data_IF_933079003054
#
_entry.id   IF_933079003054
#
_cell.length_a   1.000
_cell.length_b   1.000
_cell.length_c   1.000
_cell.angle_alpha   90.00
_cell.angle_beta   90.00
_cell.angle_gamma   90.00
#
_symmetry.space_group_name_H-M   'P 1'
#
loop_
_entity.id
_entity.type
_entity.pdbx_description
1 polymer ?
#
# COMPACT_ATOMS: atom_id res chain seq x y z
N UNK A 1 64.80 -12.62 43.02
CA UNK A 1 65.45 -11.32 43.40
C UNK A 1 63.67 -10.51 42.15
N UNK A 2 63.08 -10.41 43.22
CA UNK A 2 62.82 -8.88 43.56
C UNK A 2 62.10 -7.69 41.93
N UNK A 3 61.57 -7.29 41.90
CA UNK A 3 60.24 -6.54 42.59
C UNK A 3 60.67 -5.00 42.62
N UNK A 4 59.53 -4.33 42.37
CA UNK A 4 59.17 -3.29 41.87
C UNK A 4 59.28 -2.21 41.14
N UNK A 5 58.16 -1.49 40.73
CA UNK A 5 57.60 -0.23 40.46
C UNK A 5 58.28 0.98 40.68
N UNK A 6 58.35 1.58 39.48
CA UNK A 6 57.87 3.39 39.25
C UNK A 6 56.78 3.85 38.92
N UNK A 7 55.88 4.21 39.02
CA UNK A 7 54.62 5.25 38.67
C UNK A 7 55.60 6.45 38.09
N UNK A 8 54.97 7.37 37.11
CA UNK A 8 54.74 8.65 37.01
C UNK A 8 53.12 9.16 36.75
N UNK A 9 52.69 9.61 37.38
CA UNK A 9 51.43 10.28 37.21
C UNK A 9 52.02 11.60 35.95
N UNK A 10 50.83 11.61 35.10
CA UNK A 10 50.28 12.80 34.31
C UNK A 10 49.23 13.08 34.47
N UNK A 11 48.56 13.92 35.42
CA UNK A 11 47.25 14.26 35.28
C UNK A 11 47.17 14.88 33.95
N UNK A 12 45.98 14.23 33.80
CA UNK A 12 45.23 14.86 32.46
C UNK A 12 43.59 14.81 32.20
N UNK A 13 43.38 16.04 32.77
CA UNK A 13 41.63 16.91 32.96
C UNK A 13 40.53 15.60 32.33
N UNK A 14 39.87 15.65 33.44
CA UNK A 14 38.73 14.99 32.92
C UNK A 14 37.54 16.16 32.55
N UNK A 15 36.74 15.55 31.27
CA UNK A 15 35.72 16.46 30.62
C UNK A 15 34.74 15.21 31.31
N UNK A 16 34.05 15.82 31.88
CA UNK A 16 32.70 15.25 32.45
C UNK A 16 32.15 15.87 31.76
N UNK A 17 30.62 15.00 31.52
CA UNK A 17 29.18 15.21 31.03
C UNK A 17 29.24 16.04 29.43
N UNK A 18 29.52 15.50 28.52
CA UNK A 18 28.42 15.68 27.32
C UNK A 18 28.19 14.13 26.41
N UNK A 19 28.49 13.26 27.27
CA UNK A 19 27.73 12.06 26.64
C UNK A 19 26.43 11.74 26.76
N UNK A 20 25.90 11.93 27.41
CA UNK A 20 24.11 11.46 28.31
C UNK A 20 22.68 12.46 27.33
N UNK A 21 23.54 13.69 26.66
CA UNK A 21 22.63 15.08 25.73
C UNK A 21 22.59 13.83 24.87
N UNK A 22 23.38 14.22 23.56
CA UNK A 22 23.50 13.36 22.59
C UNK A 22 22.51 12.49 22.52
N UNK A 23 22.76 11.35 23.11
CA UNK A 23 21.97 10.11 22.81
C UNK A 23 20.31 10.00 23.13
N UNK A 24 19.92 11.10 24.50
CA UNK A 24 18.60 11.62 24.36
C UNK A 24 17.79 12.68 23.21
N UNK A 25 18.77 13.22 22.36
CA UNK A 25 18.63 13.79 21.64
C UNK A 25 18.15 12.80 20.09
N UNK A 26 18.92 12.00 20.33
CA UNK A 26 18.96 10.89 19.05
C UNK A 26 18.05 10.34 19.30
N UNK A 27 17.71 9.89 20.50
CA UNK A 27 15.85 8.45 20.54
C UNK A 27 15.31 9.71 20.14
N UNK A 28 15.04 11.00 20.70
CA UNK A 28 13.94 12.02 19.99
C UNK A 28 13.83 12.42 19.18
N UNK A 29 15.16 12.06 18.49
CA UNK A 29 14.92 12.54 16.79
C UNK A 29 14.21 11.04 16.13
N UNK A 30 14.99 9.56 16.76
CA UNK A 30 14.23 8.25 16.23
C UNK A 30 12.94 8.40 16.57
N UNK A 31 12.15 8.98 17.64
CA UNK A 31 10.74 8.78 18.13
C UNK A 31 9.76 9.37 16.74
N UNK A 32 10.84 10.43 16.47
CA UNK A 32 10.15 12.00 15.13
C UNK A 32 9.68 11.35 14.15
N UNK A 33 10.85 10.35 13.80
CA UNK A 33 10.70 9.73 12.28
C UNK A 33 10.33 8.06 11.95
N UNK A 34 9.83 7.89 13.04
CA UNK A 34 8.99 6.50 12.95
C UNK A 34 7.69 6.86 12.81
N UNK A 35 6.97 7.25 11.87
CA UNK A 35 5.33 7.39 11.39
C UNK A 35 5.03 8.77 11.40
N UNK A 36 5.08 9.88 10.56
CA UNK A 36 4.59 10.84 9.96
C UNK A 36 3.39 9.88 9.17
N UNK A 37 2.78 9.33 9.82
CA UNK A 37 1.02 8.69 9.63
C UNK A 37 -0.01 9.88 9.75
N UNK A 38 -0.13 10.40 8.46
CA UNK A 38 -1.30 11.26 8.02
C UNK A 38 -2.65 10.87 9.06
N UNK A 39 -3.02 11.27 10.45
CA UNK A 39 -4.12 10.91 11.27
C UNK A 39 -5.12 11.49 10.15
N UNK A 40 -6.38 9.86 10.68
CA UNK A 40 -7.27 9.46 10.43
C UNK A 40 -8.05 10.45 10.29
N UNK A 41 -8.70 11.56 10.16
CA UNK A 41 -9.27 12.89 10.88
C UNK A 41 -11.01 12.47 10.54
N UNK A 42 -11.03 11.64 9.48
CA UNK A 42 -12.63 11.60 8.98
C UNK A 42 -13.65 10.74 9.96
N UNK A 43 -14.86 11.13 10.53
CA UNK A 43 -15.45 9.66 11.19
C UNK A 43 -15.40 9.15 10.26
N UNK A 44 -15.76 7.83 11.00
CA UNK A 44 -16.07 5.91 10.97
C UNK A 44 -17.27 6.17 9.74
N UNK A 45 -18.36 6.42 9.44
CA UNK A 45 -19.34 6.74 8.59
C UNK A 45 -18.64 7.46 6.89
N UNK A 46 -17.86 8.67 7.26
CA UNK A 46 -17.84 9.57 5.95
C UNK A 46 -16.32 8.74 5.58
N UNK A 47 -15.32 8.18 6.30
CA UNK A 47 -14.11 7.24 5.97
C UNK A 47 -14.47 5.96 4.75
N UNK A 48 -15.45 5.03 5.65
CA UNK A 48 -16.30 4.11 4.99
C UNK A 48 -17.07 4.12 3.62
N UNK A 49 -17.72 5.43 3.40
CA UNK A 49 -18.16 6.20 2.22
C UNK A 49 -17.59 6.55 1.42
N UNK A 50 -16.49 7.40 1.35
CA UNK A 50 -15.72 7.84 0.70
C UNK A 50 -14.80 6.52 0.00
N UNK A 51 -14.33 5.33 1.00
CA UNK A 51 -14.00 4.15 0.52
C UNK A 51 -14.76 3.77 -0.60
N UNK A 52 -16.16 3.55 -0.31
CA UNK A 52 -17.05 3.13 -1.36
C UNK A 52 -17.03 3.76 -2.58
N UNK A 53 -16.72 4.76 -2.38
CA UNK A 53 -17.36 5.61 -3.79
C UNK A 53 -15.72 5.58 -4.45
N UNK A 54 -14.44 5.65 -3.86
CA UNK A 54 -13.43 5.60 -4.76
C UNK A 54 -13.33 4.12 -5.44
N UNK A 55 -13.24 3.30 -4.20
CA UNK A 55 -13.68 1.98 -4.71
C UNK A 55 -14.15 1.59 -6.08
N UNK A 56 -15.55 2.14 -6.10
CA UNK A 56 -16.06 1.84 -7.35
C UNK A 56 -15.65 2.81 -8.43
N UNK A 57 -15.49 4.00 -8.25
CA UNK A 57 -14.65 5.01 -9.21
C UNK A 57 -13.30 4.30 -9.92
N UNK A 58 -12.48 3.65 -8.94
CA UNK A 58 -11.33 2.99 -9.66
C UNK A 58 -11.39 1.97 -10.43
N UNK A 59 -12.36 0.72 -9.98
CA UNK A 59 -13.12 -0.14 -10.69
C UNK A 59 -13.25 -0.14 -12.10
N UNK A 60 -14.36 1.13 -12.37
CA UNK A 60 -14.52 1.93 -13.50
C UNK A 60 -13.21 1.94 -14.30
N UNK A 61 -12.56 3.17 -13.94
CA UNK A 61 -11.30 3.47 -14.30
C UNK A 61 -10.51 2.24 -15.03
N UNK A 62 -10.41 1.24 -13.92
CA UNK A 62 -9.74 0.27 -14.47
C UNK A 62 -10.05 -0.25 -15.55
N UNK A 63 -11.38 -0.76 -15.80
CA UNK A 63 -12.11 -1.11 -16.74
C UNK A 63 -11.65 -0.50 -18.04
N UNK A 64 -12.14 0.47 -18.18
CA UNK A 64 -11.61 2.00 -19.13
C UNK A 64 -10.25 1.64 -19.58
N UNK A 65 -9.15 1.67 -18.75
CA UNK A 65 -8.13 1.94 -18.71
C UNK A 65 -7.96 0.73 -19.40
N UNK A 66 -8.04 -1.43 -18.96
CA UNK A 66 -8.05 -2.35 -19.35
C UNK A 66 -8.42 -2.13 -21.15
N UNK A 67 -9.27 -1.23 -21.43
CA UNK A 67 -10.16 -1.33 -22.84
C UNK A 67 -8.79 -0.23 -23.97
N UNK A 68 -8.44 0.39 -23.37
CA UNK A 68 -7.33 1.54 -23.92
C UNK A 68 -5.92 0.59 -24.43
N UNK A 69 -5.51 0.08 -23.11
CA UNK A 69 -4.09 -0.71 -22.78
C UNK A 69 -4.41 -2.04 -24.20
N UNK A 70 -5.55 -2.72 -24.11
CA UNK A 70 -6.00 -3.41 -25.34
C UNK A 70 -6.01 -2.93 -26.82
N UNK A 71 -6.43 -1.27 -27.08
CA UNK A 71 -6.41 -1.16 -28.18
C UNK A 71 -5.05 -0.76 -28.53
N UNK A 72 -3.94 -0.03 -27.51
CA UNK A 72 -2.61 0.37 -27.88
C UNK A 72 -1.55 -1.36 -28.43
N UNK A 73 -2.22 -2.42 -27.90
CA UNK A 73 -1.41 -3.50 -27.90
C UNK A 73 -1.61 -4.64 -29.09
N UNK A 74 -3.27 -3.93 -30.23
CA UNK A 74 -3.39 -4.90 -31.16
C UNK A 74 -4.54 -6.43 -30.73
N UNK A 75 -4.51 -6.84 -32.36
CA UNK A 75 -5.91 -7.62 -32.13
C UNK A 75 -6.33 -8.87 -30.81
N UNK A 76 -4.50 -9.65 -30.78
CA UNK A 76 -4.28 -10.17 -29.56
C UNK A 76 -4.69 -9.97 -28.36
N UNK A 77 -4.59 -9.02 -27.65
CA UNK A 77 -4.54 -7.96 -26.34
C UNK A 77 -5.57 -8.67 -25.63
N UNK A 78 -6.90 -8.78 -26.33
CA UNK A 78 -8.15 -9.70 -25.80
C UNK A 78 -7.56 -10.98 -25.08
N UNK A 79 -6.86 -11.67 -25.38
CA UNK A 79 -6.63 -13.21 -24.91
C UNK A 79 -5.46 -12.57 -23.85
N UNK A 80 -4.57 -12.08 -24.10
CA UNK A 80 -3.11 -11.70 -23.40
C UNK A 80 -4.29 -11.18 -22.14
N UNK A 81 -5.03 -10.91 -21.74
CA UNK A 81 -5.80 -10.56 -20.44
C UNK A 81 -5.97 -11.45 -19.28
N UNK A 82 -6.50 -12.36 -20.42
CA UNK A 82 -7.07 -13.92 -19.87
C UNK A 82 -6.01 -14.81 -19.36
N UNK A 83 -4.39 -15.12 -20.08
CA UNK A 83 -3.27 -15.64 -19.68
C UNK A 83 -3.43 -15.68 -18.16
N UNK A 84 -2.89 -17.01 -17.81
CA UNK A 84 -2.21 -16.98 -16.09
C UNK A 84 -0.91 -16.74 -16.14
N UNK A 85 -0.50 -15.38 -15.38
CA UNK A 85 0.66 -15.53 -14.58
C UNK A 85 0.97 -15.54 -13.46
N UNK A 86 2.06 -16.35 -13.19
CA UNK A 86 2.91 -16.36 -12.01
C UNK A 86 3.43 -14.63 -11.44
N UNK A 87 3.87 -14.55 -9.87
CA UNK A 87 3.63 -13.74 -9.43
C UNK A 87 3.15 -12.17 -9.62
N UNK A 88 1.74 -12.46 -9.81
CA UNK A 88 1.06 -11.14 -10.68
C UNK A 88 -0.10 -11.39 -8.49
N UNK A 89 -0.23 -10.27 -8.17
CA UNK A 89 -1.03 -10.71 -6.94
C UNK A 89 -2.49 -10.99 -7.01
N UNK A 90 -2.98 -12.02 -6.10
CA UNK A 90 -4.61 -12.54 -6.51
C UNK A 90 -5.62 -11.51 -6.09
N UNK A 91 -6.33 -11.95 -7.07
CA UNK A 91 -7.84 -10.66 -6.77
C UNK A 91 -8.93 -11.28 -6.00
N UNK A 92 -8.35 -12.42 -5.11
CA UNK A 92 -9.01 -12.91 -4.22
C UNK A 92 -8.79 -12.03 -2.96
N UNK A 93 -10.10 -11.87 -1.79
CA UNK A 93 -10.13 -11.47 -1.07
C UNK A 93 -10.03 -12.62 0.38
N UNK A 94 -9.09 -13.09 0.91
CA UNK A 94 -8.67 -13.99 2.98
C UNK A 94 -8.94 -12.85 3.70
N UNK A 95 -9.23 -13.94 4.46
CA UNK A 95 -9.54 -13.15 6.08
C UNK A 95 -11.05 -13.63 6.75
N UNK A 96 -11.15 -14.17 8.10
CA UNK A 96 -12.40 -14.72 8.51
C UNK A 96 -12.98 -13.55 8.92
N UNK A 97 -12.35 -12.02 10.08
CA UNK A 97 -13.17 -10.95 9.96
C UNK A 97 -12.80 -10.65 9.21
N UNK A 98 -13.83 -8.97 9.10
CA UNK A 98 -13.66 -7.76 8.41
C UNK A 98 -12.03 -7.03 8.37
N UNK A 99 -12.11 -6.79 9.83
CA UNK A 99 -10.37 -6.75 9.96
C UNK A 99 -9.19 -7.59 8.94
N UNK A 100 -9.13 -8.46 9.47
CA UNK A 100 -8.55 -9.71 8.43
C UNK A 100 -8.27 -9.71 6.92
N UNK A 101 -9.87 -9.05 6.37
CA UNK A 101 -10.05 -8.89 5.05
C UNK A 101 -9.48 -7.46 4.61
N UNK A 102 -9.96 -6.45 5.52
CA UNK A 102 -9.29 -5.21 4.81
C UNK A 102 -7.63 -5.11 5.30
N UNK A 103 -7.38 -6.17 6.24
CA UNK A 103 -5.78 -6.10 6.57
C UNK A 103 -5.24 -6.97 4.90
N UNK A 104 -5.84 -8.06 4.42
CA UNK A 104 -5.54 -8.26 3.22
C UNK A 104 -5.49 -7.67 1.49
N UNK A 105 -6.48 -6.46 1.90
CA UNK A 105 -7.47 -5.47 1.09
C UNK A 105 -6.14 -4.12 1.14
N UNK A 106 -5.20 -3.86 2.58
CA UNK A 106 -3.93 -3.43 2.43
C UNK A 106 -2.61 -3.79 1.62
N UNK A 107 -2.72 -4.79 2.22
CA UNK A 107 -1.21 -5.46 1.70
C UNK A 107 -1.53 -5.80 0.08
N UNK A 108 -2.77 -6.62 -0.45
CA UNK A 108 -3.05 -6.34 -1.71
C UNK A 108 -2.89 -5.35 -3.00
N UNK A 109 -3.70 -4.52 -2.02
CA UNK A 109 -3.06 -2.87 -2.88
C UNK A 109 -1.92 -2.58 -2.86
N UNK A 110 -0.80 -2.87 -1.68
CA UNK A 110 0.76 -1.96 -1.60
C UNK A 110 1.09 -3.04 -2.69
N UNK A 111 0.99 -4.26 -2.66
CA UNK A 111 1.48 -5.13 -3.65
C UNK A 111 1.01 -4.43 -5.40
N UNK A 112 -0.04 -4.52 -5.82
CA UNK A 112 -0.79 -3.93 -6.98
C UNK A 112 0.25 -2.07 -7.31
N UNK A 113 0.14 -1.48 -5.90
CA UNK A 113 1.25 -0.43 -6.52
C UNK A 113 2.56 -0.87 -6.96
N UNK A 114 3.20 -1.40 -6.84
CA UNK A 114 4.53 -1.55 -6.97
C UNK A 114 4.19 -2.93 -8.67
N UNK A 115 3.44 -3.97 -8.86
CA UNK A 115 2.96 -4.26 -10.59
C UNK A 115 2.85 -3.14 -10.86
N UNK A 116 2.01 -2.04 -10.90
CA UNK A 116 1.17 -1.09 -11.93
C UNK A 116 2.36 -0.13 -12.17
N UNK A 117 3.33 0.60 -11.00
CA UNK A 117 4.48 0.99 -11.54
C UNK A 117 5.40 0.42 -12.22
N UNK A 118 5.40 -0.80 -12.33
CA UNK A 118 6.28 -1.65 -13.37
C UNK A 118 5.84 -1.80 -14.78
N UNK A 119 4.59 -1.87 -14.49
CA UNK A 119 3.98 -1.88 -16.38
C UNK A 119 3.91 -0.52 -16.84
N UNK A 120 3.76 1.00 -15.75
CA UNK A 120 4.12 2.03 -16.19
C UNK A 120 5.70 2.30 -16.91
N UNK A 121 6.45 1.84 -15.92
CA UNK A 121 7.75 1.77 -16.30
C UNK A 121 8.51 1.15 -18.05
N UNK A 122 7.63 0.05 -18.08
CA UNK A 122 7.65 -0.97 -19.08
C UNK A 122 7.01 -0.14 -20.21
N UNK A 123 5.76 0.42 -20.00
CA UNK A 123 4.89 0.80 -20.93
C UNK A 123 5.78 2.75 -21.95
N UNK A 124 6.39 3.23 -20.61
CA UNK A 124 7.44 4.39 -21.10
C UNK A 124 8.34 3.83 -22.29
N UNK A 125 9.05 3.18 -21.83
CA UNK A 125 10.14 2.44 -22.70
C UNK A 125 9.49 1.60 -24.19
N UNK A 126 8.12 1.98 -24.59
CA UNK A 126 7.55 1.61 -25.16
C UNK A 126 6.76 2.32 -25.90
N UNK A 127 6.55 3.33 -25.82
CA UNK A 127 5.26 4.81 -26.36
C UNK A 127 5.99 6.15 -26.22
N UNK A 128 5.23 6.78 -27.02
CA UNK A 128 5.84 8.10 -27.19
C UNK A 128 5.35 8.89 -25.52
N UNK A 129 5.93 9.80 -25.09
CA UNK A 129 5.78 10.43 -23.71
C UNK A 129 4.23 10.93 -23.36
N UNK A 130 3.67 11.61 -24.64
CA UNK A 130 2.30 12.02 -24.80
C UNK A 130 1.34 11.19 -24.86
N UNK A 131 1.78 9.61 -24.64
CA UNK A 131 0.66 8.41 -24.92
C UNK A 131 -0.48 8.64 -24.13
N UNK A 132 -2.04 8.55 -24.12
CA UNK A 132 -2.54 8.89 -23.24
C UNK A 132 -2.75 7.55 -22.28
N UNK A 133 -2.31 6.27 -22.53
CA UNK A 133 -1.79 5.35 -21.76
C UNK A 133 -1.30 5.43 -20.70
N UNK A 134 0.42 6.00 -20.88
CA UNK A 134 0.91 6.58 -19.69
C UNK A 134 0.13 7.61 -18.76
N UNK A 135 -0.48 8.21 -19.34
CA UNK A 135 -1.08 9.16 -18.26
C UNK A 135 -2.17 8.44 -17.48
N UNK A 136 -3.07 7.72 -18.02
CA UNK A 136 -3.95 6.87 -17.40
C UNK A 136 -3.52 5.44 -16.13
N UNK A 137 -1.80 5.02 -16.49
CA UNK A 137 -1.40 4.24 -15.86
C UNK A 137 -0.50 4.90 -14.69
N UNK A 138 0.05 6.35 -14.85
CA UNK A 138 0.29 7.07 -13.69
C UNK A 138 -1.03 7.33 -13.00
N UNK A 139 -1.92 7.99 -13.43
CA UNK A 139 -3.41 8.14 -12.35
C UNK A 139 -3.96 6.71 -11.85
N UNK A 140 -3.89 5.85 -12.58
CA UNK A 140 -4.50 4.29 -11.77
C UNK A 140 -2.65 4.16 -10.33
N UNK A 141 -2.00 4.27 -10.69
CA UNK A 141 -0.51 4.06 -9.53
C UNK A 141 -0.91 4.93 -8.43
N UNK A 142 -1.44 6.65 -8.54
CA UNK A 142 -1.54 7.74 -7.54
C UNK A 142 -3.22 7.26 -7.07
N UNK A 143 -3.94 6.67 -7.68
CA UNK A 143 -5.12 6.62 -7.11
C UNK A 143 -5.05 5.22 -6.21
N UNK A 144 -4.99 4.00 -6.60
CA UNK A 144 -4.18 3.30 -5.77
C UNK A 144 -3.58 3.62 -4.48
N UNK A 145 -2.50 4.44 -4.73
CA UNK A 145 -1.81 4.95 -3.18
C UNK A 145 -2.60 5.36 -2.36
N UNK A 146 -3.93 6.46 -2.85
CA UNK A 146 -4.76 7.03 -2.50
C UNK A 146 -5.75 6.15 -1.35
N UNK A 147 -5.92 5.24 -2.09
CA UNK A 147 -6.76 4.22 -1.90
C UNK A 147 -6.34 3.34 -0.47
N UNK A 148 -5.17 3.38 -0.71
CA UNK A 148 -4.22 1.60 0.36
C UNK A 148 -4.50 3.42 1.50
N UNK A 149 -4.01 4.31 1.86
CA UNK A 149 -4.06 5.68 2.82
C UNK A 149 -6.03 5.09 3.30
N UNK A 150 -6.35 5.05 2.03
CA UNK A 150 -7.94 5.51 3.18
C UNK A 150 -8.39 4.10 3.61
N UNK A 151 -7.61 2.58 2.95
CA UNK A 151 -7.68 1.52 3.71
C UNK A 151 -7.48 1.48 5.15
N UNK A 152 -6.12 1.86 4.82
CA UNK A 152 -5.08 2.14 6.41
C UNK A 152 -6.17 3.13 7.57
N UNK A 153 -6.36 4.11 6.73
CA UNK A 153 -7.61 4.44 7.81
C UNK A 153 -8.85 3.57 8.46
N UNK A 154 -9.22 2.97 7.72
CA UNK A 154 -10.55 1.95 7.87
C UNK A 154 -10.38 0.93 9.21
N UNK A 155 -8.95 0.44 8.74
CA UNK A 155 -8.31 -0.75 9.53
C UNK A 155 -7.73 0.21 11.50
N UNK A 156 -6.97 1.55 10.84
CA UNK A 156 -7.29 2.22 12.02
C UNK A 156 -8.91 2.33 13.30
N UNK A 157 -9.62 2.25 12.05
CA UNK A 157 -11.26 2.33 13.01
C UNK A 157 -11.24 0.99 13.56
N UNK A 158 -10.99 -0.05 12.28
CA UNK A 158 -11.15 -1.71 13.16
C UNK A 158 -10.32 -2.32 13.88
N UNK A 159 -9.65 -1.51 14.59
CA UNK A 159 -8.44 -2.38 15.14
C UNK A 159 -7.84 -0.84 15.41
N UNK A 160 -7.75 0.02 16.61
CA UNK A 160 -7.14 1.26 16.94
C UNK A 160 -5.51 1.28 17.87
N UNK A 161 -5.99 0.32 18.16
CA UNK A 161 -4.06 -0.05 18.60
C UNK A 161 -3.74 -1.68 18.04
N UNK A 162 -3.70 -1.47 17.03
CA UNK A 162 -2.90 -2.60 16.91
C UNK A 162 -1.99 -1.84 15.35
N UNK A 163 -0.83 -1.40 15.53
CA UNK A 163 0.02 -1.42 14.09
C UNK A 163 -0.52 -2.05 13.14
N UNK A 164 -0.55 -1.68 12.08
CA UNK A 164 -1.04 -1.89 10.93
C UNK A 164 0.55 -2.44 10.31
N UNK A 165 0.63 -4.11 10.25
CA UNK A 165 2.42 -4.29 9.92
C UNK A 165 2.87 -3.82 8.04
N UNK A 166 3.74 -3.36 8.11
CA UNK A 166 4.33 -2.77 6.62
C UNK A 166 4.43 -4.88 6.30
N UNK A 167 3.80 -4.59 4.94
CA UNK A 167 3.99 -5.12 4.03
C UNK A 167 5.50 -6.21 4.15
N UNK A 168 5.46 -7.09 4.44
CA UNK A 168 7.16 -7.59 4.31
C UNK A 168 7.68 -7.54 2.68
N UNK A 169 8.52 -7.06 2.60
CA UNK A 169 9.54 -6.81 1.30
C UNK A 169 9.03 -8.04 0.17
N UNK A 170 7.98 -9.24 0.27
CA UNK A 170 7.88 -10.38 -0.50
C UNK A 170 6.69 -10.87 -0.93
N UNK A 171 6.28 -12.09 -1.40
CA UNK A 171 7.07 -12.16 -2.86
C UNK A 171 6.57 -11.75 -3.89
N UNK A 172 6.19 -10.14 -4.01
CA UNK A 172 6.01 -9.77 -5.83
C UNK A 172 7.21 -9.78 -6.60
N UNK A 173 7.77 -10.99 -6.53
CA UNK A 173 8.79 -11.46 -7.63
C UNK A 173 8.33 -10.18 -8.91
N UNK A 174 8.82 -9.13 -9.21
CA UNK A 174 8.87 -8.38 -10.20
C UNK A 174 9.33 -9.41 -11.35
N UNK A 175 8.13 -9.62 -12.10
CA UNK A 175 9.06 -10.34 -13.20
C UNK A 175 10.68 -10.02 -13.18
N UNK A 176 10.87 -11.23 -14.15
CA UNK A 176 12.62 -11.19 -14.64
C UNK A 176 12.52 -10.50 -16.19
N UNK A 177 13.33 -9.92 -16.38
CA UNK A 177 13.57 -9.31 -17.94
C UNK A 177 12.81 -10.09 -18.82
N UNK A 178 12.00 -9.09 -19.17
CA UNK A 178 11.00 -9.72 -20.20
C UNK A 178 10.89 -9.37 -21.21
N UNK A 179 10.75 -10.13 -22.72
CA UNK A 179 10.53 -9.26 -23.87
C UNK A 179 9.22 -8.75 -23.98
N UNK A 180 9.38 -8.08 -24.81
CA UNK A 180 8.04 -6.99 -25.35
C UNK A 180 6.88 -7.53 -25.14
N UNK A 181 6.61 -8.82 -25.76
CA UNK A 181 5.48 -9.29 -25.76
C UNK A 181 5.15 -9.76 -24.43
N UNK A 182 5.91 -10.25 -23.58
CA UNK A 182 5.48 -10.67 -22.40
C UNK A 182 5.16 -9.34 -21.51
N UNK A 183 6.12 -8.38 -21.51
CA UNK A 183 5.54 -6.91 -21.13
C UNK A 183 3.83 -6.56 -21.16
N UNK A 184 3.47 -6.81 -22.29
CA UNK A 184 2.21 -7.12 -22.88
C UNK A 184 1.21 -7.37 -22.01
N UNK A 185 1.16 -8.72 -22.17
CA UNK A 185 1.16 -9.82 -21.25
C UNK A 185 0.58 -9.17 -19.90
N UNK A 186 1.81 -9.42 -19.56
CA UNK A 186 1.98 -8.85 -18.07
C UNK A 186 1.25 -7.77 -17.68
N UNK A 187 1.00 -6.55 -18.16
CA UNK A 187 0.36 -5.06 -17.50
C UNK A 187 -1.20 -5.55 -17.93
N UNK A 188 -1.27 -6.36 -18.85
CA UNK A 188 -2.91 -6.49 -19.12
C UNK A 188 -3.56 -7.20 -18.14
N UNK A 189 -2.70 -8.72 -18.15
CA UNK A 189 -3.12 -9.59 -16.62
C UNK A 189 -3.00 -8.55 -15.73
N UNK A 190 -1.91 -7.55 -15.31
CA UNK A 190 -2.07 -7.09 -14.00
C UNK A 190 -3.53 -6.09 -13.35
N UNK A 191 -3.53 -4.97 -14.48
CA UNK A 191 -5.04 -4.49 -14.75
C UNK A 191 -6.30 -5.42 -14.43
N UNK A 192 -6.34 -6.38 -15.15
CA UNK A 192 -7.23 -7.08 -15.16
C UNK A 192 -7.63 -7.79 -13.75
N UNK A 193 -6.55 -7.69 -12.93
CA UNK A 193 -6.51 -8.56 -11.89
C UNK A 193 -6.50 -7.15 -10.41
N UNK A 194 -6.17 -6.46 -10.88
CA UNK A 194 -6.24 -5.13 -10.16
C UNK A 194 -8.09 -4.93 -10.47
N UNK A 195 -8.97 -4.78 -11.68
CA UNK A 195 -10.05 -4.88 -11.93
C UNK A 195 -11.26 -5.74 -10.79
N UNK A 196 -10.86 -7.14 -11.06
CA UNK A 196 -11.60 -8.19 -10.04
C UNK A 196 -11.03 -7.66 -8.80
N UNK A 197 -10.32 -7.58 -8.26
CA UNK A 197 -9.92 -7.35 -6.63
C UNK A 197 -11.06 -5.92 -6.27
N UNK A 198 -10.66 -5.06 -7.09
CA UNK A 198 -11.43 -4.04 -6.65
C UNK A 198 -13.10 -4.36 -6.64
N UNK A 199 -12.94 -4.67 -7.65
CA UNK A 199 -15.04 -5.39 -7.30
C UNK A 199 -15.32 -6.07 -5.63
N UNK A 200 -14.28 -6.88 -5.23
CA UNK A 200 -14.51 -7.39 -4.20
C UNK A 200 -14.35 -6.17 -2.99
N UNK A 201 -13.16 -5.75 -3.47
CA UNK A 201 -13.34 -4.92 -1.64
C UNK A 201 -14.87 -3.68 -2.28
N UNK A 202 -15.19 -3.24 -3.35
CA UNK A 202 -16.48 -2.97 -3.13
C UNK A 202 -17.39 -3.84 -2.59
N UNK A 203 -17.09 -4.81 -2.60
CA UNK A 203 -18.42 -5.30 -1.71
C UNK A 203 -18.53 -5.43 -0.22
N UNK A 204 -16.69 -5.70 0.36
CA UNK A 204 -16.35 -5.17 1.39
C UNK A 204 -16.98 -4.21 2.27
N UNK A 205 -16.14 -3.09 1.24
CA UNK A 205 -16.79 -2.00 1.83
C UNK A 205 -18.49 -1.39 2.09
N UNK A 206 -19.56 -2.19 1.07
CA UNK A 206 -20.54 -1.80 1.61
C UNK A 206 -21.34 -3.01 2.62
N UNK A 207 -20.64 -3.85 2.51
CA UNK A 207 -20.97 -5.11 4.24
C UNK A 207 -20.31 -4.23 5.01
N UNK A 208 -19.50 -3.25 5.66
CA UNK A 208 -18.79 -2.58 6.29
C UNK A 208 -19.74 -1.43 6.98
N UNK A 209 -20.46 -0.72 5.42
CA UNK A 209 -20.84 0.33 5.70
C UNK A 209 -22.76 0.02 6.67
N UNK A 210 -22.47 -1.09 6.10
CA UNK A 210 -23.78 -1.22 6.97
C UNK A 210 -23.82 -1.91 7.97
N UNK A 211 -22.78 -2.76 8.63
CA UNK A 211 -23.01 -3.57 9.52
C UNK A 211 -21.71 -2.67 10.70
N UNK A 212 -20.96 -1.55 10.45
CA UNK A 212 -20.76 -0.72 11.59
C UNK A 212 -20.91 0.71 11.07
N UNK A 213 -20.17 1.44 12.09
CA UNK A 213 -20.43 2.95 12.32
C UNK A 213 -21.87 3.34 12.76
N UNK A 214 -22.93 2.51 13.38
CA UNK A 214 -24.11 2.63 13.77
C UNK A 214 -24.23 3.58 15.04
N UNK A 215 -24.40 5.14 14.39
CA UNK A 215 -25.25 5.90 15.47
C UNK A 215 -26.27 5.39 16.41
N UNK A 216 -25.51 4.85 17.87
CA UNK A 216 -26.67 4.84 18.67
C UNK A 216 -27.27 6.16 18.88
N UNK A 217 -28.38 5.72 18.24
CA UNK A 217 -29.71 7.11 18.73
C UNK A 217 -30.04 6.77 19.77
N UNK A 218 -29.71 8.21 20.96
CA UNK A 218 -29.44 8.39 22.43
C UNK A 218 -30.46 7.24 22.97
N UNK A 219 -30.39 6.01 23.61
CA UNK A 219 -30.58 6.00 24.91
C UNK A 219 -29.81 5.72 26.07
N UNK A 220 -30.02 6.73 26.65
CA UNK A 220 -29.81 6.38 28.43
C UNK A 220 -30.85 5.41 28.70
N UNK A 221 -30.44 4.31 28.95
CA UNK A 221 -30.94 3.73 30.01
C UNK A 221 -30.42 4.20 31.42
N UNK A 222 -31.01 4.14 32.11
CA UNK A 222 -31.10 4.46 33.48
C UNK A 222 -32.31 3.31 33.79
N UNK A 223 -31.33 2.08 34.30
CA UNK A 223 -31.93 1.12 35.21
C UNK A 223 -30.82 0.49 36.14
#
# INVERSE_FOLDING_TARGET
>A
MNGHERNMFLEGHRPQSASKTFLSFVLLTVIGLVNTKFPCNDSCDKTIHKGVKLSKFMQRNTAELIKTYQANEGDFAKQFCKMQMMNVPASSLSGQTSADRMLNVYTRLMEFQHHIKRVLEQQTDLLPPQSPLLYNLDEILQRTAHFTYKVNCILQILQPNIPIPEPAAGPTGIPLPQNVFQQKVYGCVVLTRLNKFLSKIVGELRSLKGSMCIKKKGTVVMS
#
